data_IF_576469690900
#
_entry.id   IF_576469690900
#
_cell.length_a   1.000
_cell.length_b   1.000
_cell.length_c   1.000
_cell.angle_alpha   90.00
_cell.angle_beta   90.00
_cell.angle_gamma   90.00
#
_symmetry.space_group_name_H-M   'P 1'
#
loop_
_entity.id
_entity.type
_entity.pdbx_description
1 polymer ?
#
# COMPACT_ATOMS: atom_id res chain seq x y z
N UNK A 1 9.60 9.42 48.97
CA UNK A 1 8.36 8.72 47.50
C UNK A 1 8.63 9.02 46.44
N UNK A 2 9.07 8.10 45.23
CA UNK A 2 9.50 8.42 43.84
C UNK A 2 8.80 8.07 43.14
N UNK A 3 7.92 8.98 42.79
CA UNK A 3 7.12 8.53 41.78
C UNK A 3 7.76 8.46 40.00
N UNK A 4 8.88 8.62 40.09
CA UNK A 4 9.58 8.88 38.14
C UNK A 4 10.09 7.75 37.95
N UNK A 5 9.76 6.47 38.49
CA UNK A 5 10.14 4.85 37.83
C UNK A 5 8.95 3.72 37.91
N UNK A 6 7.39 4.07 37.74
CA UNK A 6 6.17 3.53 37.36
C UNK A 6 5.40 3.45 36.09
N UNK A 7 6.26 2.98 35.36
CA UNK A 7 5.68 2.91 33.71
C UNK A 7 4.18 2.61 33.83
N UNK A 8 3.67 3.45 33.46
CA UNK A 8 2.02 3.54 32.88
C UNK A 8 1.39 1.94 33.07
N UNK A 9 0.37 2.26 33.51
CA UNK A 9 -0.37 0.76 33.62
C UNK A 9 -0.36 0.18 32.01
N UNK A 10 -0.38 -0.74 31.99
CA UNK A 10 -0.67 -1.49 30.21
C UNK A 10 -2.12 -1.21 30.18
N UNK A 11 -2.82 -1.40 30.45
CA UNK A 11 -3.95 -1.12 29.82
C UNK A 11 -4.27 0.41 29.12
N UNK A 12 -3.90 1.68 30.18
CA UNK A 12 -3.39 2.82 29.43
C UNK A 12 -2.61 2.66 28.45
N UNK A 13 -1.15 2.21 28.56
CA UNK A 13 -0.46 2.23 27.70
C UNK A 13 -0.80 1.57 25.90
N UNK A 14 -1.61 0.65 26.08
CA UNK A 14 -2.85 0.21 24.90
C UNK A 14 -3.09 1.27 24.98
N UNK A 15 -4.05 1.70 25.68
CA UNK A 15 -5.36 2.84 24.82
C UNK A 15 -4.27 4.43 24.55
N UNK A 16 -3.56 4.38 24.97
CA UNK A 16 -2.48 5.17 24.24
C UNK A 16 -1.56 5.32 22.98
N UNK A 17 -1.29 3.98 22.93
CA UNK A 17 -0.39 3.50 21.52
C UNK A 17 -1.42 3.29 20.46
N UNK A 18 -3.07 2.89 20.58
CA UNK A 18 -4.57 2.65 20.02
C UNK A 18 -4.26 3.79 19.49
N UNK A 19 -4.95 4.92 20.35
CA UNK A 19 -5.12 6.21 19.94
C UNK A 19 -3.85 6.91 18.59
N UNK A 20 -2.68 6.52 19.01
CA UNK A 20 -1.45 6.89 18.40
C UNK A 20 -1.67 6.12 17.02
N UNK A 21 -2.06 5.29 16.65
CA UNK A 21 -1.77 4.49 15.33
C UNK A 21 -3.53 5.01 14.92
N UNK A 22 -4.21 5.20 15.51
CA UNK A 22 -5.42 5.33 14.69
C UNK A 22 -5.73 6.96 14.69
N UNK A 23 -4.76 7.78 15.04
CA UNK A 23 -4.54 9.30 14.55
C UNK A 23 -3.66 9.35 13.65
N UNK A 24 -2.72 8.37 13.52
CA UNK A 24 -1.42 8.59 12.36
C UNK A 24 -2.29 7.79 11.34
N UNK A 25 -3.04 6.72 10.91
CA UNK A 25 -3.47 6.27 10.27
C UNK A 25 -4.75 7.29 9.28
N UNK A 26 -5.29 8.30 10.21
CA UNK A 26 -6.13 9.07 9.43
C UNK A 26 -5.39 10.46 8.91
N UNK A 27 -4.60 10.65 9.25
CA UNK A 27 -3.62 11.97 9.08
C UNK A 27 -2.83 11.46 8.06
N UNK A 28 -1.76 10.46 7.71
CA UNK A 28 -0.66 9.84 6.99
C UNK A 28 -1.36 9.71 5.81
N UNK A 29 -2.13 8.36 5.94
CA UNK A 29 -2.71 7.05 5.13
C UNK A 29 -3.44 7.78 4.69
N UNK A 30 -4.87 8.04 5.10
CA UNK A 30 -6.29 8.15 4.34
C UNK A 30 -6.14 9.22 3.54
N UNK A 31 -5.46 10.64 3.68
CA UNK A 31 -5.34 11.54 2.54
C UNK A 31 -4.74 10.98 1.11
N UNK A 32 -3.95 10.45 1.72
CA UNK A 32 -2.70 9.82 0.37
C UNK A 32 -4.11 9.01 0.05
N UNK A 33 -4.77 8.03 0.40
CA UNK A 33 -5.63 6.84 0.07
C UNK A 33 -6.92 7.75 -0.91
N UNK A 34 -7.06 8.83 -0.07
CA UNK A 34 -8.18 9.53 -0.87
C UNK A 34 -7.85 10.05 -2.40
N UNK A 35 -6.46 10.69 -2.33
CA UNK A 35 -5.47 11.03 -3.73
C UNK A 35 -5.34 10.00 -4.54
N UNK A 36 -5.08 9.01 -4.47
CA UNK A 36 -5.02 7.67 -5.26
C UNK A 36 -6.05 7.34 -5.96
N UNK A 37 -7.29 7.68 -4.82
CA UNK A 37 -8.60 7.24 -5.19
C UNK A 37 -9.25 8.05 -6.16
N UNK A 38 -9.17 9.18 -6.58
CA UNK A 38 -9.33 10.29 -6.88
C UNK A 38 -8.74 10.09 -8.65
N UNK A 39 -7.42 10.24 -8.18
CA UNK A 39 -6.31 10.36 -9.37
C UNK A 39 -5.47 8.98 -9.10
N UNK A 40 -5.62 8.13 -10.00
CA UNK A 40 -4.91 6.82 -9.65
C UNK A 40 -3.77 6.75 -10.90
N UNK A 41 -3.33 8.25 -11.37
CA UNK A 41 -2.08 8.45 -12.56
C UNK A 41 -0.84 8.46 -11.74
N UNK A 42 -0.86 8.86 -10.58
CA UNK A 42 0.24 9.35 -9.77
C UNK A 42 0.93 8.18 -9.08
N UNK A 43 2.34 7.65 -10.13
CA UNK A 43 3.30 6.40 -9.53
C UNK A 43 4.15 7.01 -8.33
N UNK A 44 4.09 8.24 -7.98
CA UNK A 44 4.71 8.44 -7.26
C UNK A 44 4.22 8.69 -5.80
N UNK A 45 2.84 8.99 -5.36
CA UNK A 45 1.67 8.34 -4.78
C UNK A 45 1.35 6.94 -3.96
N UNK A 46 1.97 6.32 -5.54
CA UNK A 46 1.57 4.63 -4.97
C UNK A 46 2.43 4.43 -4.88
N UNK A 47 3.96 4.82 -4.86
CA UNK A 47 5.24 4.38 -4.28
C UNK A 47 5.33 5.06 -2.97
N UNK A 48 4.84 6.44 -2.25
CA UNK A 48 4.79 6.84 -0.74
C UNK A 48 3.64 6.21 -0.80
N UNK A 49 2.54 5.57 -0.79
CA UNK A 49 1.61 5.00 -0.16
C UNK A 49 2.04 3.07 0.20
N UNK A 50 2.92 2.80 -1.04
CA UNK A 50 3.65 1.65 -0.18
C UNK A 50 4.89 1.66 1.23
N UNK A 51 5.37 2.66 1.03
CA UNK A 51 6.31 3.48 2.48
C UNK A 51 5.44 3.16 3.26
N UNK A 52 4.44 4.24 3.46
CA UNK A 52 3.44 4.42 4.01
C UNK A 52 2.40 2.33 5.11
N UNK A 53 2.71 2.06 4.21
CA UNK A 53 2.47 0.40 5.08
C UNK A 53 2.88 -0.07 5.41
N UNK A 54 4.47 0.29 5.19
CA UNK A 54 5.84 -0.13 6.21
C UNK A 54 5.57 0.57 7.55
N UNK A 55 5.22 1.53 7.53
CA UNK A 55 5.08 1.93 9.12
C UNK A 55 3.74 1.80 9.70
N UNK A 56 2.71 1.74 8.59
CA UNK A 56 1.18 1.06 9.16
C UNK A 56 1.18 -0.08 9.97
N UNK A 57 2.23 -0.92 9.57
CA UNK A 57 2.78 -2.38 9.73
C UNK A 57 3.48 -1.84 11.34
N UNK A 58 4.08 -1.24 11.47
CA UNK A 58 5.38 -0.51 12.91
C UNK A 58 3.88 -0.26 13.78
N UNK A 59 3.19 0.27 13.36
CA UNK A 59 2.31 1.21 14.21
C UNK A 59 1.58 0.13 14.85
N UNK A 60 0.80 -1.03 13.82
CA UNK A 60 0.42 -1.76 14.26
C UNK A 60 1.08 -2.79 14.88
N UNK A 61 2.38 -3.28 15.01
CA UNK A 61 3.43 -4.45 15.77
C UNK A 61 3.45 -3.62 17.26
N UNK A 62 3.84 -2.46 17.09
CA UNK A 62 3.53 -2.01 18.79
C UNK A 62 2.17 -1.92 19.31
N UNK A 63 1.44 -1.71 19.23
CA UNK A 63 0.02 -1.74 19.97
C UNK A 63 -0.54 -3.17 19.25
N UNK A 64 -0.51 -4.01 18.85
CA UNK A 64 -0.23 -5.84 19.05
C UNK A 64 0.44 -6.12 20.25
N UNK A 65 1.32 -5.28 20.49
CA UNK A 65 2.54 -6.03 21.65
C UNK A 65 1.96 -5.35 23.00
N UNK A 66 1.35 -4.42 23.52
CA UNK A 66 0.90 -3.53 24.32
C UNK A 66 -0.29 -4.35 24.00
N UNK A 67 -1.20 -4.59 23.32
CA UNK A 67 -2.23 -5.82 23.25
C UNK A 67 -2.33 -7.12 24.52
N UNK A 68 -0.51 -7.47 24.16
CA UNK A 68 0.07 -8.62 24.50
C UNK A 68 0.42 -8.46 25.84
N UNK A 69 0.63 -7.63 25.71
CA UNK A 69 1.44 -7.67 27.82
C UNK A 69 0.05 -7.21 28.67
N UNK A 70 -0.95 -6.74 28.18
CA UNK A 70 -2.36 -6.51 28.74
C UNK A 70 -2.91 -7.63 28.92
N UNK A 71 -2.80 -9.19 28.35
CA UNK A 71 -3.53 -10.19 28.30
C UNK A 71 -2.66 -11.29 28.95
N UNK A 72 -1.20 -10.48 29.40
CA UNK A 72 -0.14 -11.43 30.19
C UNK A 72 -0.94 -11.09 31.69
N UNK A 73 -1.19 -9.97 31.86
CA UNK A 73 -1.35 -9.51 33.51
C UNK A 73 -2.80 -10.23 33.73
N UNK A 74 -2.72 -10.95 34.79
CA UNK A 74 -3.67 -11.36 35.71
C UNK A 74 -4.28 -9.64 35.56
N UNK A 75 -5.95 -10.30 35.98
CA UNK A 75 -7.12 -9.22 35.71
C UNK A 75 -7.11 -9.12 36.79
N UNK A 76 -6.28 -7.39 37.61
CA UNK A 76 -5.53 -6.93 38.91
C UNK A 76 -5.55 -5.83 38.47
N UNK A 77 -6.71 -4.98 38.33
CA UNK A 77 -6.71 -3.18 38.38
C UNK A 77 -8.57 -3.16 37.53
N UNK A 78 -8.12 -1.91 37.13
CA UNK A 78 -9.81 -0.96 36.93
C UNK A 78 -10.26 -1.77 35.64
N UNK A 79 -11.20 -2.34 36.05
CA UNK A 79 -11.91 -3.01 34.95
C UNK A 79 -12.75 -2.47 34.03
N UNK A 80 -12.90 -1.07 33.91
CA UNK A 80 -13.48 0.00 32.93
C UNK A 80 -12.47 0.40 32.11
N UNK A 81 -11.71 0.76 33.11
CA UNK A 81 -10.46 0.92 31.53
C UNK A 81 -9.94 0.01 30.49
N UNK A 82 -9.00 -1.25 31.89
CA UNK A 82 -9.09 -2.40 30.35
C UNK A 82 -10.38 -2.53 29.50
N UNK A 83 -11.54 -2.62 30.07
CA UNK A 83 -12.67 -2.76 28.88
C UNK A 83 -13.03 -2.17 28.16
N UNK A 84 -12.41 -0.64 28.35
CA UNK A 84 -12.42 0.23 27.15
C UNK A 84 -11.19 0.31 26.19
N UNK A 85 -10.00 -0.24 26.59
CA UNK A 85 -8.59 -0.22 25.78
C UNK A 85 -9.15 -1.49 24.98
N UNK A 86 -9.58 -2.83 25.52
CA UNK A 86 -9.92 -3.65 24.43
C UNK A 86 -10.69 -3.59 23.71
N UNK A 87 -11.67 -2.12 23.76
CA UNK A 87 -12.68 -1.86 22.72
C UNK A 87 -12.07 -0.64 21.83
N UNK A 88 -11.50 -0.38 22.20
CA UNK A 88 -10.41 0.59 21.21
C UNK A 88 -9.76 0.18 20.48
N UNK A 89 -8.72 -1.14 20.87
CA UNK A 89 -7.84 -1.66 20.75
C UNK A 89 -8.39 -2.20 19.41
N UNK A 90 -10.03 -3.06 19.37
CA UNK A 90 -10.89 -3.82 18.48
C UNK A 90 -10.65 -2.77 17.43
N UNK A 91 -11.53 -1.28 17.75
CA UNK A 91 -12.06 -0.28 16.62
C UNK A 91 -10.55 0.00 15.97
N UNK A 92 -9.53 -0.11 16.02
CA UNK A 92 -8.28 0.40 15.86
C UNK A 92 -7.98 -0.37 14.44
N UNK A 93 -7.99 -2.13 15.39
CA UNK A 93 -7.95 -3.26 14.17
C UNK A 93 -8.79 -3.40 13.05
N UNK A 94 -10.37 -3.04 13.34
CA UNK A 94 -10.83 -2.84 12.38
C UNK A 94 -10.68 -2.07 11.08
N UNK A 95 -10.16 0.00 12.10
CA UNK A 95 -9.89 0.82 10.92
C UNK A 95 -8.83 0.23 9.81
N UNK A 96 -7.65 -0.36 10.60
CA UNK A 96 -6.37 -0.74 9.79
C UNK A 96 -7.15 -1.68 8.71
N UNK A 97 -8.06 -2.97 8.77
CA UNK A 97 -8.18 -3.53 8.28
C UNK A 97 -8.73 -3.14 6.79
N UNK A 98 -9.56 -1.91 6.85
CA UNK A 98 -10.45 -1.33 6.15
C UNK A 98 -9.63 -0.34 5.50
N UNK A 99 -8.27 0.18 5.94
CA UNK A 99 -7.59 0.83 5.03
C UNK A 99 -6.62 -0.04 4.33
N UNK A 100 -6.06 -1.36 4.77
CA UNK A 100 -5.44 -2.31 4.15
C UNK A 100 -6.46 -2.41 2.73
N UNK A 101 -7.49 -3.34 2.78
CA UNK A 101 -8.48 -3.82 2.25
C UNK A 101 -8.36 -2.50 0.97
N UNK A 102 -8.37 -1.16 1.11
CA UNK A 102 -8.63 -0.10 0.20
C UNK A 102 -7.05 0.06 -0.39
N UNK A 103 -5.82 0.05 0.14
CA UNK A 103 -4.73 -0.22 -0.41
C UNK A 103 -4.64 -1.36 -1.08
N UNK A 104 -4.74 -2.42 -0.82
CA UNK A 104 -5.06 -3.80 -1.73
C UNK A 104 -5.61 -3.44 -2.85
N UNK A 105 -6.73 -2.61 -3.00
CA UNK A 105 -7.24 -1.94 -4.35
C UNK A 105 -6.62 -1.76 -5.05
N UNK A 106 -6.06 -0.36 -4.58
CA UNK A 106 -5.58 0.60 -5.46
C UNK A 106 -4.15 -0.15 -5.98
N UNK A 107 -3.33 -0.84 -5.43
CA UNK A 107 -2.48 -1.89 -5.90
C UNK A 107 -2.71 -3.05 -7.28
N UNK A 108 -3.74 -3.30 -6.68
CA UNK A 108 -4.46 -4.04 -8.02
C UNK A 108 -4.70 -3.37 -9.34
N UNK A 109 -5.60 -1.88 -8.80
CA UNK A 109 -5.97 -1.52 -10.17
C UNK A 109 -4.63 -0.65 -10.97
N UNK A 110 -3.50 -0.37 -9.87
CA UNK A 110 -2.27 0.18 -10.86
C UNK A 110 -1.65 -0.81 -11.63
N UNK A 111 -1.78 -2.34 -11.10
CA UNK A 111 -0.94 -3.30 -11.87
C UNK A 111 -2.15 -3.55 -12.99
N UNK A 112 -3.03 -3.55 -12.84
CA UNK A 112 -3.57 -3.99 -14.23
C UNK A 112 -3.64 -2.89 -15.55
N UNK A 113 -3.68 -1.36 -15.11
CA UNK A 113 -3.31 -0.24 -15.84
C UNK A 113 -1.82 -0.36 -16.84
N UNK A 114 -0.88 -0.68 -15.97
CA UNK A 114 0.28 -1.20 -16.54
C UNK A 114 0.51 -2.38 -17.40
N UNK A 115 -0.51 -2.98 -17.35
CA UNK A 115 -0.69 -4.35 -18.19
C UNK A 115 -1.14 -3.57 -19.70
N UNK A 116 -2.69 -3.00 -19.21
CA UNK A 116 -3.02 -2.18 -20.17
C UNK A 116 -2.16 -1.24 -20.86
N UNK A 117 -1.24 -1.00 -21.21
CA UNK A 117 -0.58 0.26 -21.44
C UNK A 117 0.63 -0.64 -22.37
N UNK A 118 1.12 -1.63 -21.76
CA UNK A 118 2.25 -2.29 -22.23
C UNK A 118 1.94 -3.26 -23.76
N UNK A 119 0.49 -3.31 -23.87
CA UNK A 119 -0.59 -4.10 -24.98
C UNK A 119 -0.89 -3.45 -26.03
N UNK A 120 -0.52 -2.29 -26.51
CA UNK A 120 -0.92 -2.00 -27.58
C UNK A 120 0.39 -1.54 -28.65
N UNK A 121 1.27 -2.28 -28.39
CA UNK A 121 2.14 -2.75 -29.81
C UNK A 121 2.99 -3.27 -30.18
N UNK A 122 1.70 -4.02 -31.05
CA UNK A 122 1.89 -5.44 -32.07
C UNK A 122 1.00 -5.19 -33.35
N UNK A 123 1.38 -4.30 -33.83
CA UNK A 123 0.65 -4.38 -35.40
C UNK A 123 1.79 -5.19 -36.48
N UNK A 124 0.94 -6.04 -37.33
CA UNK A 124 1.58 -7.36 -37.85
C UNK A 124 2.45 -7.56 -39.39
N UNK A 125 3.04 -8.72 -38.29
CA UNK A 125 4.51 -8.91 -39.16
C UNK A 125 3.98 -9.67 -40.89
N UNK A 126 4.43 -8.22 -41.59
CA UNK A 126 4.09 -8.83 -42.78
C UNK A 126 4.76 -9.98 -43.18
N UNK A 127 4.26 -10.99 -43.66
CA UNK A 127 4.67 -11.85 -44.34
C UNK A 127 6.12 -12.39 -45.17
N UNK A 128 7.08 -11.73 -44.99
CA UNK A 128 8.11 -11.91 -46.23
C UNK A 128 8.12 -13.10 -47.02
N UNK A 129 7.95 -13.51 -47.98
CA UNK A 129 9.41 -13.20 -48.89
C UNK A 129 9.22 -13.65 -50.15
N UNK A 130 9.68 -14.01 -50.77
CA UNK A 130 11.47 -13.77 -51.34
C UNK A 130 11.83 -12.95 -52.87
N UNK A 131 13.20 -12.16 -52.77
CA UNK A 131 14.31 -12.04 -54.05
C UNK A 131 14.28 -12.72 -54.78
N UNK A 132 14.57 -12.00 -56.47
CA UNK A 132 14.98 -12.77 -57.70
C UNK A 132 15.46 -11.87 -58.87
N UNK A 133 16.76 -12.03 -59.31
CA UNK A 133 17.59 -11.03 -59.59
C UNK A 133 17.97 -10.72 -61.04
N UNK A 134 18.72 -9.56 -60.61
CA UNK A 134 19.29 -8.69 -61.79
C UNK A 134 19.88 -9.40 -63.13
N UNK A 135 19.42 -9.27 -64.17
CA UNK A 135 19.86 -9.52 -65.17
C UNK A 135 20.15 -8.70 -65.93
N UNK A 136 21.74 -7.92 -65.59
CA UNK A 136 22.30 -7.46 -66.99
C UNK A 136 22.00 -7.91 -68.50
N UNK A 137 22.02 -7.62 -69.43
CA UNK A 137 22.50 -7.10 -70.39
C UNK A 137 22.08 -6.40 -71.52
N UNK A 138 23.17 -5.31 -72.50
CA UNK A 138 23.55 -4.98 -73.40
C UNK A 138 22.16 -4.14 -74.33
N UNK A 139 22.69 -3.00 -74.50
CA UNK A 139 22.63 -2.36 -75.58
C UNK A 139 21.86 -2.70 -76.97
N UNK A 140 21.17 -1.41 -77.52
CA UNK A 140 22.04 -0.39 -78.89
C UNK A 140 21.09 0.12 -79.02
N UNK A 141 21.89 1.14 -79.65
CA UNK A 141 20.98 2.45 -81.27
C UNK A 141 19.75 3.24 -80.80
N UNK A 142 19.73 4.64 -81.57
CA UNK A 142 20.90 5.41 -82.44
C UNK A 142 20.12 6.59 -82.75
N UNK A 143 19.76 7.28 -82.71
CA UNK A 143 19.83 8.69 -83.63
C UNK A 143 18.32 8.93 -83.70
N UNK A 144 17.97 10.43 -83.67
CA UNK A 144 17.03 11.59 -84.18
C UNK A 144 18.01 12.72 -83.91
#
# INVERSE_FOLDING_TARGET
MNFANQSPPADVCLLLRAHAEARWLSREVVPVIRELEHDFSSGAALAYLEALRIEAHHHAGDTDAARGEVDALAPAGDHGVLANAHRYHAAVRQLRAAIDARIQQLLAAAGDDACADAGFEQAPAHGGRPSRPILARERAAGQA
#
